data_IF_761705439646
#
_entry.id   IF_761705439646
#
_cell.length_a   1.000
_cell.length_b   1.000
_cell.length_c   1.000
_cell.angle_alpha   90.00
_cell.angle_beta   90.00
_cell.angle_gamma   90.00
#
_symmetry.space_group_name_H-M   'P 1'
#
loop_
_entity.id
_entity.type
_entity.pdbx_description
1 polymer ?
#
# COMPACT_ATOMS: atom_id res chain seq x y z
N UNK A 1 1.10 -14.04 7.22
CA UNK A 1 -0.04 -15.00 7.39
C UNK A 1 0.09 -14.82 5.71
N UNK A 2 0.81 -14.42 5.00
CA UNK A 2 0.95 -15.02 3.27
C UNK A 2 1.45 -15.99 3.14
N UNK A 3 2.73 -16.29 3.63
CA UNK A 3 3.55 -17.32 3.09
C UNK A 3 2.82 -18.86 3.56
N UNK A 4 1.69 -18.58 5.08
CA UNK A 4 1.26 -20.04 5.49
C UNK A 4 0.05 -20.08 4.92
N UNK A 5 -0.84 -18.89 4.22
CA UNK A 5 -2.16 -19.32 3.54
C UNK A 5 -2.11 -18.32 2.89
N UNK A 6 -1.20 -18.65 1.31
CA UNK A 6 -1.53 -17.99 0.15
C UNK A 6 -2.47 -18.16 -0.34
N UNK A 7 -4.04 -19.16 -0.47
CA UNK A 7 -5.12 -19.30 -1.19
C UNK A 7 -5.83 -17.97 -0.06
N UNK A 8 -6.03 -17.78 0.95
CA UNK A 8 -6.42 -16.85 1.95
C UNK A 8 -6.27 -15.77 1.15
N UNK A 9 -4.99 -15.32 1.22
CA UNK A 9 -4.47 -14.09 1.07
C UNK A 9 -4.73 -13.49 -0.41
N UNK A 10 -4.84 -14.33 -1.25
CA UNK A 10 -5.41 -14.20 -2.77
C UNK A 10 -6.87 -13.96 -3.09
N UNK A 11 -7.64 -14.70 -2.13
CA UNK A 11 -9.44 -14.36 -1.79
C UNK A 11 -9.52 -13.17 -1.21
N UNK A 12 -8.65 -13.37 0.38
CA UNK A 12 -9.28 -11.64 0.58
C UNK A 12 -8.57 -10.18 -0.44
N UNK A 13 -7.84 -10.40 -1.34
CA UNK A 13 -7.25 -9.29 -1.49
C UNK A 13 -7.25 -9.14 -2.84
N UNK A 14 -7.78 -10.13 -4.05
CA UNK A 14 -7.86 -10.26 -5.10
C UNK A 14 -9.79 -10.44 -5.34
N UNK A 15 -9.93 -11.26 -4.84
CA UNK A 15 -11.70 -11.51 -4.96
C UNK A 15 -12.15 -10.51 -4.10
N UNK A 16 -11.57 -9.97 -2.82
CA UNK A 16 -12.50 -8.92 -2.16
C UNK A 16 -12.11 -7.80 -2.78
N UNK A 17 -11.16 -7.41 -3.77
CA UNK A 17 -11.36 -6.42 -4.54
C UNK A 17 -12.48 -6.69 -5.88
N UNK A 18 -12.43 -7.79 -6.63
CA UNK A 18 -13.59 -8.03 -7.56
C UNK A 18 -14.87 -7.83 -7.01
N UNK A 19 -15.53 -8.19 -5.49
CA UNK A 19 -16.64 -8.14 -5.09
C UNK A 19 -17.18 -6.56 -4.66
N UNK A 20 -16.03 -5.99 -4.14
CA UNK A 20 -16.07 -4.35 -4.17
C UNK A 20 -16.64 -3.53 -5.43
N UNK A 21 -15.64 -4.24 -6.60
CA UNK A 21 -15.96 -3.09 -7.88
C UNK A 21 -17.30 -4.08 -8.13
N UNK A 22 -17.58 -5.28 -8.47
CA UNK A 22 -18.95 -5.63 -8.55
C UNK A 22 -19.92 -5.33 -7.79
N UNK A 23 -20.06 -4.74 -6.76
CA UNK A 23 -21.25 -3.98 -5.87
C UNK A 23 -21.42 -2.55 -6.45
N UNK A 24 -20.29 -2.04 -6.85
CA UNK A 24 -20.05 -0.72 -7.46
C UNK A 24 -20.76 -0.81 -8.78
N UNK A 25 -20.71 -1.74 -9.39
CA UNK A 25 -20.98 -1.54 -11.00
C UNK A 25 -22.31 -1.86 -10.62
N UNK A 26 -22.63 -3.09 -10.07
CA UNK A 26 -24.08 -3.04 -10.01
C UNK A 26 -25.12 -2.64 -8.98
N UNK A 27 -24.70 -1.49 -8.23
CA UNK A 27 -25.45 -0.55 -7.10
C UNK A 27 -25.92 0.16 -7.69
N UNK A 28 -27.36 0.61 -7.33
CA UNK A 28 -27.94 1.70 -7.75
C UNK A 28 -28.25 3.08 -6.44
N UNK A 29 -26.96 3.08 -5.89
CA UNK A 29 -26.10 4.40 -5.14
C UNK A 29 -25.31 4.84 -5.96
N UNK A 30 -25.42 6.28 -6.18
CA UNK A 30 -24.60 6.93 -6.61
C UNK A 30 -22.60 7.57 -6.64
N UNK A 31 -22.27 5.80 -6.51
CA UNK A 31 -21.11 6.35 -6.38
C UNK A 31 -20.13 6.70 -7.32
N UNK A 32 -19.65 7.48 -6.58
CA UNK A 32 -18.39 9.24 -7.95
C UNK A 32 -16.97 8.67 -7.58
N UNK A 33 -16.66 8.40 -6.49
CA UNK A 33 -15.65 8.25 -5.81
C UNK A 33 -14.98 7.10 -4.99
N UNK A 34 -14.09 5.87 -5.34
CA UNK A 34 -13.39 4.92 -5.39
C UNK A 34 -11.90 4.88 -5.38
N UNK A 35 -11.00 4.23 -4.03
CA UNK A 35 -9.80 4.69 -3.77
C UNK A 35 -9.37 3.33 -3.31
N UNK A 36 -8.51 2.11 -4.10
CA UNK A 36 -8.04 1.03 -3.94
C UNK A 36 -6.57 1.28 -3.90
N UNK A 37 -6.99 1.36 -2.16
CA UNK A 37 -5.71 0.92 -1.51
C UNK A 37 -4.93 -0.27 -1.83
N UNK A 38 -3.66 -0.13 -2.21
CA UNK A 38 -2.75 -1.40 -2.33
C UNK A 38 -1.24 -1.03 -1.58
N UNK A 39 -0.42 -0.97 -2.18
CA UNK A 39 1.13 -1.07 -1.56
C UNK A 39 2.34 -0.74 -3.07
N UNK A 40 3.17 -0.53 -2.16
CA UNK A 40 4.63 -0.19 -2.81
C UNK A 40 5.18 -1.22 -3.59
N UNK A 41 4.98 -2.62 -2.52
CA UNK A 41 5.81 -3.88 -3.44
C UNK A 41 4.82 -4.31 -4.81
N UNK A 42 3.72 -3.89 -5.38
CA UNK A 42 3.12 -4.06 -6.43
C UNK A 42 4.19 -3.98 -7.47
N UNK A 43 5.28 -4.02 -7.56
CA UNK A 43 6.29 -3.78 -8.61
C UNK A 43 6.86 -4.60 -9.23
N UNK A 44 7.35 -5.27 -10.15
CA UNK A 44 8.78 -5.98 -10.77
C UNK A 44 9.57 -5.52 -9.85
N UNK A 45 10.63 -6.06 -8.99
CA UNK A 45 11.60 -5.13 -8.08
C UNK A 45 12.94 -5.91 -9.01
N UNK A 46 13.33 -4.57 -9.60
CA UNK A 46 14.72 -4.38 -10.67
C UNK A 46 15.51 -4.41 -9.69
N UNK A 47 15.38 -3.82 -8.06
CA UNK A 47 17.01 -4.31 -6.97
C UNK A 47 17.66 -2.55 -8.03
N UNK A 48 16.77 -1.62 -8.19
CA UNK A 48 17.94 -0.01 -8.88
C UNK A 48 17.83 0.71 -8.16
N UNK A 49 18.53 1.84 -8.27
CA UNK A 49 18.57 3.10 -6.84
C UNK A 49 17.61 4.10 -6.94
N UNK A 50 16.84 3.97 -7.77
CA UNK A 50 15.55 5.04 -8.09
C UNK A 50 14.32 4.37 -7.53
N UNK A 51 13.79 5.48 -7.30
CA UNK A 51 12.35 5.16 -6.79
C UNK A 51 11.43 4.52 -8.13
N UNK A 52 10.39 4.08 -8.08
CA UNK A 52 9.38 3.10 -9.04
C UNK A 52 8.39 4.26 -9.76
N UNK A 53 8.21 4.37 -10.41
CA UNK A 53 7.15 5.09 -11.19
C UNK A 53 5.58 4.36 -10.92
N UNK A 54 4.29 5.35 -11.47
CA UNK A 54 2.93 4.50 -10.95
C UNK A 54 3.23 4.09 -12.62
N UNK A 55 3.69 3.62 -13.63
CA UNK A 55 3.39 3.07 -15.00
C UNK A 55 4.45 1.74 -15.16
N UNK A 56 5.29 2.18 -14.04
CA UNK A 56 6.29 0.76 -14.01
C UNK A 56 5.35 -0.92 -13.82
N UNK A 57 6.43 -2.07 -14.62
CA UNK A 57 5.67 -3.17 -15.02
C UNK A 57 5.26 -3.53 -13.23
N UNK A 58 4.12 -4.24 -13.10
CA UNK A 58 3.46 -5.00 -12.02
C UNK A 58 3.66 -6.46 -11.68
N UNK A 59 4.77 -7.04 -10.69
CA UNK A 59 5.05 -8.13 -10.35
C UNK A 59 6.06 -8.38 -8.93
N UNK A 60 4.64 -8.47 -8.36
CA UNK A 60 4.92 -8.75 -6.80
C UNK A 60 5.66 -9.89 -6.53
N UNK A 61 6.41 -10.03 -6.43
CA UNK A 61 6.97 -11.23 -6.13
C UNK A 61 6.82 -11.98 -4.50
N UNK A 62 6.63 -11.77 -3.76
CA UNK A 62 5.45 -12.74 -2.68
C UNK A 62 4.02 -13.11 -2.70
N UNK A 63 3.95 -13.71 -1.59
CA UNK A 63 2.11 -13.64 -2.10
C UNK A 63 1.08 -12.46 -1.71
N UNK A 64 1.58 -11.87 -0.94
CA UNK A 64 0.75 -10.89 -0.54
C UNK A 64 0.84 -9.80 -1.75
N UNK A 65 2.70 -9.39 -2.12
CA UNK A 65 3.19 -8.57 -2.92
C UNK A 65 2.39 -8.55 -4.16
N UNK A 66 2.09 -10.05 -5.32
CA UNK A 66 1.39 -10.03 -6.12
C UNK A 66 -0.30 -10.13 -6.01
N UNK A 67 -0.77 -10.60 -5.05
CA UNK A 67 -2.06 -9.81 -4.59
C UNK A 67 -2.50 -9.11 -4.52
N UNK A 68 -1.73 -8.13 -3.79
CA UNK A 68 -2.20 -6.63 -4.63
C UNK A 68 -1.67 -5.96 -5.89
N UNK A 69 -0.60 -6.88 -6.47
CA UNK A 69 -0.90 -6.32 -8.24
C UNK A 69 -1.81 -6.93 -8.85
N UNK A 70 -2.21 -8.11 -8.40
CA UNK A 70 -3.82 -8.87 -9.00
C UNK A 70 -4.60 -7.79 -8.47
N UNK A 71 -4.96 -7.23 -7.88
CA UNK A 71 -5.86 -6.34 -7.19
C UNK A 71 -5.52 -4.71 -8.07
N UNK A 72 -4.68 -4.38 -8.31
CA UNK A 72 -4.28 -3.57 -9.35
C UNK A 72 -4.72 -3.69 -10.70
N UNK A 73 -4.41 -4.74 -11.26
CA UNK A 73 -4.44 -5.49 -12.66
C UNK A 73 -6.54 -5.71 -12.80
N UNK A 74 -7.06 -6.01 -11.44
CA UNK A 74 -8.11 -6.34 -11.54
C UNK A 74 -9.31 -4.77 -11.56
N UNK A 75 -8.60 -3.74 -10.62
CA UNK A 75 -9.12 -2.50 -10.63
C UNK A 75 -9.34 -2.14 -12.13
N UNK A 76 -8.03 -1.93 -12.83
CA UNK A 76 -8.22 -1.21 -13.88
C UNK A 76 -8.73 -1.92 -15.13
N UNK A 77 -8.94 -3.40 -15.25
CA UNK A 77 -9.47 -3.97 -16.04
C UNK A 77 -10.91 -3.58 -15.47
N UNK A 78 -11.63 -3.59 -14.38
CA UNK A 78 -13.16 -2.88 -14.28
C UNK A 78 -13.04 -1.21 -14.65
N UNK A 79 -12.16 -0.97 -14.45
CA UNK A 79 -12.32 0.85 -14.81
C UNK A 79 -12.09 0.61 -16.03
N UNK A 80 -11.57 -0.13 -17.31
CA UNK A 80 -11.34 0.45 -19.01
C UNK A 80 -12.46 -0.67 -19.21
N UNK A 81 -13.67 -1.72 -18.40
CA UNK A 81 -14.60 -2.57 -18.99
C UNK A 81 -15.75 -2.05 -18.94
N UNK A 82 -16.32 -0.94 -17.55
CA UNK A 82 -16.99 -1.03 -16.73
C UNK A 82 -17.42 0.51 -16.28
N UNK A 83 -16.21 0.95 -16.51
CA UNK A 83 -16.26 2.59 -15.61
C UNK A 83 -16.09 3.85 -16.56
N UNK A 84 -16.07 3.45 -18.05
CA UNK A 84 -15.69 3.95 -19.22
C UNK A 84 -17.47 4.96 -19.41
N UNK A 85 -17.59 6.30 -19.21
CA UNK A 85 -18.72 6.65 -19.32
C UNK A 85 -18.76 8.35 -18.36
N UNK A 86 -19.89 9.10 -18.75
CA UNK A 86 -20.07 10.07 -18.12
C UNK A 86 -20.25 10.10 -16.80
N UNK A 87 -21.24 9.48 -16.32
CA UNK A 87 -21.76 9.05 -15.16
C UNK A 87 -20.56 8.32 -14.28
N UNK A 88 -19.90 7.58 -14.60
CA UNK A 88 -19.22 6.13 -14.46
C UNK A 88 -18.59 7.06 -13.09
N UNK A 89 -17.90 6.31 -11.77
CA UNK A 89 -16.84 6.73 -10.56
C UNK A 89 -15.68 6.59 -11.17
N UNK A 90 -15.03 7.84 -10.71
CA UNK A 90 -13.79 7.62 -10.38
C UNK A 90 -13.08 6.95 -9.73
N UNK A 91 -12.04 6.48 -10.08
CA UNK A 91 -11.65 4.73 -9.62
C UNK A 91 -9.95 5.04 -10.01
N UNK A 92 -9.59 5.08 -8.80
CA UNK A 92 -8.03 5.46 -8.79
C UNK A 92 -7.25 4.22 -7.59
N UNK A 93 -6.14 3.70 -7.74
CA UNK A 93 -5.56 3.10 -6.73
C UNK A 93 -4.39 3.94 -6.06
N UNK A 94 -3.96 3.49 -4.59
CA UNK A 94 -2.95 3.78 -4.19
C UNK A 94 -2.08 3.25 -3.68
N UNK A 95 -0.80 3.70 -3.87
CA UNK A 95 0.28 2.30 -3.31
C UNK A 95 1.44 3.12 -2.42
N UNK A 96 0.40 2.72 -1.27
CA UNK A 96 1.77 3.52 -0.10
C UNK A 96 3.00 2.19 0.31
N UNK A 97 3.76 2.52 1.00
CA UNK A 97 5.15 2.33 1.24
C UNK A 97 4.85 1.45 2.98
N UNK A 98 5.88 1.76 3.99
CA UNK A 98 6.15 0.97 5.10
C UNK A 98 5.43 2.02 5.86
N UNK A 99 4.11 2.27 6.75
CA UNK A 99 3.73 2.58 7.48
C UNK A 99 3.75 2.56 9.24
N UNK A 100 4.04 3.87 9.93
CA UNK A 100 4.22 3.54 11.47
C UNK A 100 3.27 3.99 11.86
N UNK A 101 2.94 3.66 12.96
CA UNK A 101 1.46 4.32 13.51
C UNK A 101 1.61 3.54 15.05
N UNK A 102 0.74 4.42 16.17
CA UNK A 102 0.51 4.17 17.60
C UNK A 102 -0.60 2.69 17.37
N UNK A 103 -0.35 1.76 18.33
CA UNK A 103 -1.46 0.73 18.45
C UNK A 103 -1.20 -0.65 17.24
N UNK A 104 -0.16 -0.63 16.62
CA UNK A 104 0.52 -1.86 15.59
C UNK A 104 1.34 -2.85 16.64
N UNK A 105 0.33 -4.06 16.66
CA UNK A 105 1.11 -4.88 17.59
C UNK A 105 1.76 -6.05 16.83
N UNK A 106 1.48 -6.13 15.43
CA UNK A 106 1.70 -6.91 14.25
C UNK A 106 3.46 -7.45 14.74
N UNK A 107 3.85 -9.15 14.94
CA UNK A 107 4.98 -9.25 14.55
C UNK A 107 5.26 -9.21 13.32
N UNK A 108 6.90 -9.53 13.14
CA UNK A 108 7.70 -9.12 11.84
C UNK A 108 7.25 -7.80 11.37
N UNK A 109 6.98 -6.55 12.36
CA UNK A 109 7.50 -5.41 11.73
C UNK A 109 8.04 -4.62 12.81
N UNK A 110 9.08 -3.73 12.24
CA UNK A 110 10.54 -3.53 12.59
C UNK A 110 10.11 -2.74 14.04
N UNK A 111 9.20 -1.95 14.26
CA UNK A 111 8.64 -0.76 15.36
C UNK A 111 8.41 -1.33 16.55
N UNK A 112 6.89 -2.45 16.31
CA UNK A 112 6.40 -3.28 16.79
C UNK A 112 7.44 -4.48 17.50
N UNK A 113 8.59 -4.78 16.75
CA UNK A 113 9.23 -5.84 17.48
C UNK A 113 10.49 -4.78 18.13
N UNK A 114 10.55 -3.79 17.74
CA UNK A 114 11.60 -3.00 18.66
C UNK A 114 11.40 -2.58 20.15
N UNK A 115 9.86 -2.43 19.95
CA UNK A 115 8.89 -1.91 21.14
C UNK A 115 9.18 -3.12 22.31
N UNK A 116 9.13 -4.03 21.58
CA UNK A 116 8.51 -5.47 22.51
C UNK A 116 10.05 -6.07 22.70
N UNK A 117 11.20 -6.28 22.20
CA UNK A 117 12.67 -6.18 22.75
C UNK A 117 12.95 -5.40 23.50
N UNK A 118 12.80 -4.41 23.60
CA UNK A 118 13.24 -3.09 24.56
C UNK A 118 12.27 -3.25 26.04
N UNK A 119 10.63 -4.06 25.87
CA UNK A 119 10.07 -4.00 26.95
C UNK A 119 10.25 -5.47 27.56
N UNK A 120 11.32 -6.16 26.85
CA UNK A 120 11.59 -7.46 27.54
C UNK A 120 12.79 -7.20 28.06
N UNK A 121 13.56 -6.50 27.76
CA UNK A 121 15.06 -6.35 27.89
C UNK A 121 15.72 -7.07 27.22
N UNK A 122 15.38 -7.35 25.95
CA UNK A 122 16.02 -7.95 25.06
C UNK A 122 16.61 -7.35 23.80
N UNK A 123 17.68 -8.15 23.09
CA UNK A 123 18.13 -7.30 22.23
C UNK A 123 17.61 -6.94 20.87
N UNK A 124 17.30 -6.19 19.85
CA UNK A 124 16.63 -5.67 19.00
C UNK A 124 17.74 -6.47 17.45
N UNK A 125 16.92 -7.55 17.27
CA UNK A 125 17.52 -8.10 16.16
C UNK A 125 16.78 -7.66 14.58
N UNK A 126 17.91 -6.85 13.82
CA UNK A 126 17.15 -6.43 12.43
C UNK A 126 17.99 -7.52 11.75
N UNK A 127 16.78 -8.10 11.21
CA UNK A 127 17.29 -9.58 9.60
C UNK A 127 18.04 -8.37 8.69
N UNK A 128 17.93 -7.53 8.18
CA UNK A 128 18.29 -6.49 7.06
C UNK A 128 18.42 -5.22 7.37
N UNK A 129 19.45 -5.17 7.89
CA UNK A 129 20.04 -3.37 8.31
C UNK A 129 20.42 -2.44 7.21
N UNK A 130 20.35 -3.43 6.17
CA UNK A 130 20.71 -2.17 4.86
C UNK A 130 19.67 -2.06 3.76
N UNK A 131 18.33 -2.59 3.94
CA UNK A 131 17.09 -2.21 3.26
C UNK A 131 16.74 -1.04 3.20
N UNK A 132 16.70 -0.14 2.19
CA UNK A 132 16.32 1.63 2.24
C UNK A 132 14.27 0.75 2.17
N UNK A 133 13.87 1.74 2.83
CA UNK A 133 12.32 1.85 3.29
C UNK A 133 11.86 2.76 3.00
N UNK A 134 10.82 3.32 2.21
CA UNK A 134 10.36 4.60 2.58
C UNK A 134 8.93 4.72 3.65
N UNK A 135 9.93 4.76 5.08
CA UNK A 135 8.75 5.00 6.13
C UNK A 135 8.22 6.26 6.05
N UNK A 136 6.63 6.57 6.71
CA UNK A 136 6.08 7.26 6.73
C UNK A 136 4.67 7.13 8.04
N UNK A 137 4.86 8.11 8.71
CA UNK A 137 3.82 8.27 9.33
C UNK A 137 2.14 7.45 9.21
N UNK A 138 1.15 7.20 9.66
CA UNK A 138 0.20 6.53 9.26
C UNK A 138 -0.99 7.57 8.54
N UNK A 139 -0.93 8.86 9.25
CA UNK A 139 -1.58 9.88 8.85
C UNK A 139 -1.54 10.63 7.62
N UNK A 140 -0.03 10.30 7.21
CA UNK A 140 0.38 10.70 6.24
C UNK A 140 -0.35 9.72 4.34
N UNK A 141 -0.53 8.74 4.92
CA UNK A 141 -0.98 7.98 3.26
C UNK A 141 -2.48 8.52 3.53
N UNK A 142 -3.15 7.95 5.00
CA UNK A 142 -4.68 8.17 5.17
C UNK A 142 -5.12 9.47 4.56
N UNK A 143 -4.27 10.69 4.79
CA UNK A 143 -4.92 12.02 4.43
C UNK A 143 -4.43 12.36 3.11
N UNK A 144 -3.48 11.60 2.30
CA UNK A 144 -3.42 11.23 0.72
C UNK A 144 -4.73 10.65 0.26
N UNK A 145 -4.99 9.45 0.87
CA UNK A 145 -6.27 8.68 0.32
C UNK A 145 -7.63 9.43 0.32
N UNK A 146 -7.98 10.32 1.20
CA UNK A 146 -8.82 11.13 1.19
C UNK A 146 -8.96 12.36 0.50
N UNK A 147 -7.75 12.55 0.44
CA UNK A 147 -7.50 13.84 -0.51
C UNK A 147 -7.53 13.22 -2.20
N UNK A 148 -6.93 12.19 -2.47
CA UNK A 148 -7.53 11.53 -4.06
C UNK A 148 -8.74 11.62 -4.01
N UNK A 149 -9.42 10.75 -2.98
CA UNK A 149 -10.71 10.37 -2.69
C UNK A 149 -11.86 11.82 -3.10
N UNK A 150 -11.06 12.82 -2.27
CA UNK A 150 -12.47 13.87 -2.34
C UNK A 150 -11.95 14.84 -3.75
N UNK A 151 -10.74 15.17 -4.19
CA UNK A 151 -10.25 15.39 -5.92
C UNK A 151 -10.78 14.81 -6.86
N UNK A 152 -10.68 13.65 -6.95
CA UNK A 152 -11.22 12.36 -8.04
C UNK A 152 -13.24 12.37 -8.03
N UNK A 153 -13.68 12.99 -6.81
CA UNK A 153 -15.18 13.32 -6.39
C UNK A 153 -15.52 14.78 -7.24
N UNK A 154 -14.89 15.21 -7.20
CA UNK A 154 -14.98 16.88 -7.42
C UNK A 154 -14.28 16.58 -8.90
N UNK A 155 -13.39 16.56 -9.38
CA UNK A 155 -12.98 16.14 -10.78
C UNK A 155 -12.34 15.00 -11.43
N UNK A 156 -13.21 14.40 -12.21
CA UNK A 156 -12.95 12.73 -12.28
C UNK A 156 -11.56 12.11 -12.96
N UNK A 157 -11.27 13.57 -14.20
CA UNK A 157 -10.01 13.78 -14.90
C UNK A 157 -8.67 13.16 -13.83
N UNK A 158 -8.68 13.48 -12.38
CA UNK A 158 -7.65 13.40 -11.36
C UNK A 158 -7.77 11.55 -10.87
N UNK A 159 -8.66 10.92 -11.70
CA UNK A 159 -8.45 9.85 -11.96
C UNK A 159 -7.64 8.63 -11.89
N UNK A 160 -6.74 8.16 -11.34
CA UNK A 160 -5.50 7.23 -11.73
C UNK A 160 -4.70 6.46 -10.75
N UNK A 161 -3.04 6.98 -10.72
CA UNK A 161 -2.03 5.58 -9.81
C UNK A 161 -1.50 6.52 -9.20
N UNK A 162 -1.02 6.87 -7.92
CA UNK A 162 -0.62 6.99 -6.69
C UNK A 162 0.37 6.19 -6.38
N UNK A 163 1.50 6.64 -6.12
CA UNK A 163 2.69 6.47 -5.05
C UNK A 163 2.75 7.37 -4.00
N UNK A 164 2.26 6.85 -2.87
CA UNK A 164 2.18 7.55 -1.48
C UNK A 164 3.51 7.42 -1.13
N UNK A 165 4.18 8.11 -0.43
CA UNK A 165 5.60 8.44 0.08
C UNK A 165 5.89 9.27 0.41
N UNK A 166 6.72 8.87 1.24
CA UNK A 166 7.91 10.15 1.32
C UNK A 166 9.18 10.43 0.45
N UNK A 167 9.65 12.05 0.11
CA UNK A 167 10.59 12.00 -0.86
C UNK A 167 11.83 11.17 -0.57
N UNK A 168 13.04 10.64 -1.86
CA UNK A 168 13.60 9.84 -1.98
C UNK A 168 14.85 10.72 -0.77
N UNK A 169 14.88 11.68 -0.20
CA UNK A 169 15.85 11.68 0.94
C UNK A 169 15.38 11.63 2.29
N UNK A 170 14.39 11.29 2.71
CA UNK A 170 13.41 11.20 3.97
C UNK A 170 14.01 9.33 3.67
N UNK A 171 13.88 8.65 2.98
CA UNK A 171 14.16 7.11 2.70
C UNK A 171 15.46 6.88 4.06
N UNK A 172 15.07 6.04 4.70
CA UNK A 172 16.20 5.35 5.18
C UNK A 172 16.03 3.75 5.46
N UNK A 173 17.34 3.53 5.70
CA UNK A 173 17.65 2.13 5.92
C UNK A 173 16.84 1.77 7.32
N UNK A 174 16.80 0.36 7.16
CA UNK A 174 16.19 -0.15 8.53
C UNK A 174 17.25 -0.18 9.90
N UNK A 175 18.27 -0.12 9.51
CA UNK A 175 19.36 0.18 10.60
C UNK A 175 18.99 1.45 11.23
N UNK A 176 18.96 2.33 10.33
CA UNK A 176 18.96 4.08 10.91
C UNK A 176 17.99 4.01 11.46
N UNK A 177 16.33 3.66 11.10
CA UNK A 177 15.35 3.23 11.63
C UNK A 177 15.68 3.03 13.29
N UNK A 178 16.39 1.72 13.10
CA UNK A 178 16.40 1.20 14.91
C UNK A 178 16.91 2.16 15.67
N UNK A 179 18.32 2.58 14.95
CA UNK A 179 19.02 3.83 15.55
C UNK A 179 18.70 5.02 15.99
N UNK A 180 17.11 5.44 15.13
CA UNK A 180 16.87 6.84 15.80
C UNK A 180 15.30 6.46 16.87
N UNK A 181 15.15 5.00 16.41
CA UNK A 181 14.29 4.57 17.34
C UNK A 181 14.58 4.40 19.25
N UNK A 182 16.39 3.70 18.99
CA UNK A 182 16.93 4.02 20.24
C UNK A 182 17.54 4.79 20.56
N UNK A 183 17.50 6.18 20.13
CA UNK A 183 17.58 7.23 20.30
C UNK A 183 17.18 7.92 21.27
N UNK A 184 15.53 7.82 20.50
CA UNK A 184 14.10 8.41 21.70
C UNK A 184 13.72 7.61 22.57
N UNK A 185 13.84 6.47 22.87
CA UNK A 185 13.54 5.52 23.66
C UNK A 185 13.43 5.89 24.84
#
# INVERSE_FOLDING_TARGET
TSYKEPAYTYETNVMGTVNLLECVRTSQAPVKSVVNVTTDKVYLNNEWSWGYRENEPLDGFDPYSNSKSCSELVTHSYKSSFFSGENAPAISTARAGNVIGGGDFAADRIIPDCVRAVSENKEIVVRNPYSTRPYQHVLEPVMAYLMIAQRQYENSDLAGWYNVGPDDCDCVTTGELVDLFCKTW
#
